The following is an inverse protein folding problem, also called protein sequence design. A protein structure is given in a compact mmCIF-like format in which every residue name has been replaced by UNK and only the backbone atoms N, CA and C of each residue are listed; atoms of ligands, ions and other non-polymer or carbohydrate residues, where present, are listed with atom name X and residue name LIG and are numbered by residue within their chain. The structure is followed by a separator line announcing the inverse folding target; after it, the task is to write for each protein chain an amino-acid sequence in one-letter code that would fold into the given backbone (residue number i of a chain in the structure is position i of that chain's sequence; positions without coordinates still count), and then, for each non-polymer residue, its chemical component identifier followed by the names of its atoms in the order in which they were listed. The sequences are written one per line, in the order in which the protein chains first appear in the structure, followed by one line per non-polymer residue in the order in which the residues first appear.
data_IF_022878136747
#
_entry.id   IF_022878136747
#
_cell.length_a   1.000
_cell.length_b   1.000
_cell.length_c   1.000
_cell.angle_alpha   90.00
_cell.angle_beta   90.00
_cell.angle_gamma   90.00
#
_symmetry.space_group_name_H-M   'P 1'
#
loop_
_entity.id
_entity.type
_entity.pdbx_description
1 polymer ?
#
# COMPACT_ATOMS: atom_id res chain seq x y z
N UNK A 1 -37.08 28.32 29.81
CA UNK A 1 -35.91 28.38 30.51
C UNK A 1 -35.15 27.65 29.48
N UNK A 2 -34.54 28.29 28.64
CA UNK A 2 -33.95 27.89 27.13
C UNK A 2 -32.18 27.93 27.59
N UNK A 3 -31.35 27.46 28.24
CA UNK A 3 -30.16 27.35 28.18
C UNK A 3 -29.68 27.84 26.74
N UNK A 4 -29.25 28.57 26.31
CA UNK A 4 -28.32 28.36 25.05
C UNK A 4 -26.75 27.98 25.40
N UNK A 5 -26.65 26.68 24.08
CA UNK A 5 -25.07 26.27 24.49
C UNK A 5 -24.09 27.30 23.70
N UNK A 6 -23.64 28.23 24.50
CA UNK A 6 -22.64 28.59 24.03
C UNK A 6 -21.20 27.78 23.42
N UNK A 7 -21.07 27.79 22.10
CA UNK A 7 -20.32 26.87 21.21
C UNK A 7 -19.01 27.65 21.41
N UNK A 8 -17.92 27.73 22.19
CA UNK A 8 -16.67 27.86 22.33
C UNK A 8 -15.78 27.37 20.72
N UNK A 9 -16.30 28.71 20.46
CA UNK A 9 -15.60 28.52 19.39
C UNK A 9 -13.97 28.17 18.93
N UNK A 10 -13.44 27.16 18.19
CA UNK A 10 -12.17 26.80 17.87
C UNK A 10 -11.86 27.47 17.29
N UNK A 11 -10.17 28.40 17.32
CA UNK A 11 -9.38 29.63 16.76
C UNK A 11 -9.23 28.50 15.55
N UNK A 12 -9.51 28.33 14.32
CA UNK A 12 -8.93 27.13 13.27
C UNK A 12 -8.07 28.58 12.67
N UNK A 13 -6.59 28.20 12.56
CA UNK A 13 -5.71 28.66 12.00
C UNK A 13 -6.37 28.68 10.38
N UNK A 14 -6.34 30.34 10.03
CA UNK A 14 -6.46 30.35 8.74
C UNK A 14 -5.22 30.18 7.69
N UNK A 15 -5.95 28.62 7.24
CA UNK A 15 -4.71 28.23 6.19
C UNK A 15 -5.53 28.07 4.73
N UNK A 16 -6.36 29.70 4.47
CA UNK A 16 -6.54 30.18 2.63
C UNK A 16 -5.13 30.56 2.27
N UNK A 17 -5.11 29.90 1.28
CA UNK A 17 -3.60 30.35 0.90
C UNK A 17 -2.58 29.39 0.64
N UNK A 18 -2.63 28.61 1.86
CA UNK A 18 -1.64 27.77 1.99
C UNK A 18 -1.34 26.65 0.81
N UNK A 19 -2.12 26.40 0.43
CA UNK A 19 -2.54 25.55 -0.72
C UNK A 19 -2.76 25.57 -2.23
N UNK A 20 -2.96 26.89 -2.20
CA UNK A 20 -2.91 27.83 -3.80
C UNK A 20 -2.58 27.34 -4.90
N UNK A 21 -1.18 27.24 -4.80
CA UNK A 21 -0.16 26.96 -5.64
C UNK A 21 -0.30 25.67 -6.09
N UNK A 22 -0.54 25.17 -4.98
CA UNK A 22 -0.47 23.04 -5.31
C UNK A 22 -1.63 22.65 -5.84
N UNK A 23 -3.25 23.00 -5.31
CA UNK A 23 -4.66 22.42 -5.56
C UNK A 23 -4.35 22.12 -7.04
N UNK A 24 -4.24 23.06 -8.63
CA UNK A 24 -4.36 22.66 -9.57
C UNK A 24 -4.27 21.23 -10.12
N UNK A 25 -2.56 21.14 -9.45
CA UNK A 25 -2.08 20.28 -9.46
C UNK A 25 -2.34 18.61 -9.20
N UNK A 26 -2.54 18.76 -7.62
CA UNK A 26 -3.13 17.83 -7.11
C UNK A 26 -4.53 17.49 -7.83
N UNK A 27 -5.33 17.96 -7.86
CA UNK A 27 -6.76 17.59 -8.53
C UNK A 27 -6.73 16.96 -10.14
N UNK A 28 -5.81 17.58 -11.06
CA UNK A 28 -5.76 17.28 -12.30
C UNK A 28 -4.92 15.62 -11.93
N UNK A 29 -3.73 15.40 -11.11
CA UNK A 29 -3.15 14.12 -10.88
C UNK A 29 -4.71 12.82 -10.32
N UNK A 30 -5.22 13.50 -9.49
CA UNK A 30 -5.85 12.70 -8.89
C UNK A 30 -7.38 12.36 -9.59
N UNK A 31 -7.55 13.37 -10.23
CA UNK A 31 -8.92 12.99 -11.47
C UNK A 31 -8.23 12.10 -12.44
N UNK A 32 -6.79 12.27 -12.78
CA UNK A 32 -6.65 11.60 -13.64
C UNK A 32 -6.14 9.74 -12.79
N UNK A 33 -6.07 9.48 -12.10
CA UNK A 33 -6.05 8.25 -11.07
C UNK A 33 -7.72 7.19 -10.99
N UNK A 34 -8.25 8.64 -10.67
CA UNK A 34 -10.12 8.22 -10.63
C UNK A 34 -10.08 7.25 -12.11
N UNK A 35 -10.02 8.21 -12.64
CA UNK A 35 -10.54 7.51 -13.92
C UNK A 35 -10.10 6.16 -14.36
N UNK A 36 -9.07 6.00 -14.01
CA UNK A 36 -8.12 4.53 -14.13
C UNK A 36 -8.78 3.56 -12.43
N UNK A 37 -9.20 3.66 -11.81
CA UNK A 37 -9.81 3.12 -10.96
C UNK A 37 -11.03 2.23 -10.68
N UNK A 38 -11.96 2.77 -12.02
CA UNK A 38 -13.35 2.36 -12.56
C UNK A 38 -12.88 1.79 -13.73
N UNK A 39 -11.96 1.55 -14.40
CA UNK A 39 -11.39 0.41 -15.57
C UNK A 39 -11.55 -0.71 -14.77
N UNK A 40 -10.55 -1.06 -14.38
CA UNK A 40 -9.33 -2.27 -13.46
C UNK A 40 -9.84 -1.92 -11.91
N UNK A 41 -11.05 -3.12 -11.57
CA UNK A 41 -11.35 -3.71 -10.32
C UNK A 41 -10.92 -5.12 -9.78
N UNK A 42 -10.17 -4.78 -9.10
CA UNK A 42 -9.68 -5.72 -8.21
C UNK A 42 -10.67 -6.52 -7.81
N UNK A 43 -10.85 -8.31 -8.03
CA UNK A 43 -11.87 -8.85 -7.44
C UNK A 43 -11.58 -10.07 -7.12
N UNK A 44 -11.93 -10.33 -5.53
CA UNK A 44 -11.27 -11.94 -5.17
C UNK A 44 -12.36 -13.02 -5.95
N UNK A 45 -13.54 -13.16 -6.61
CA UNK A 45 -14.38 -13.41 -7.45
C UNK A 45 -14.09 -13.80 -8.68
N UNK A 46 -12.95 -13.51 -9.16
CA UNK A 46 -12.90 -13.41 -10.76
C UNK A 46 -11.47 -14.58 -10.70
N UNK A 47 -10.91 -15.15 -9.13
CA UNK A 47 -9.81 -16.42 -9.26
C UNK A 47 -10.75 -17.85 -9.08
N UNK A 48 -10.01 -18.31 -10.04
CA UNK A 48 -10.44 -19.80 -9.68
C UNK A 48 -10.12 -20.56 -8.25
N UNK A 49 -10.30 -20.50 -7.28
CA UNK A 49 -8.97 -20.68 -6.16
C UNK A 49 -9.31 -22.46 -5.69
N UNK A 50 -9.26 -23.08 -7.04
CA UNK A 50 -8.89 -24.65 -6.66
C UNK A 50 -7.75 -24.88 -7.43
N UNK A 51 -6.87 -23.51 -7.88
CA UNK A 51 -5.22 -23.74 -8.60
C UNK A 51 -4.58 -22.68 -7.63
N UNK A 52 -5.07 -22.36 -6.51
CA UNK A 52 -3.93 -21.37 -5.41
C UNK A 52 -3.10 -22.33 -4.50
N UNK A 53 -3.36 -23.90 -4.29
CA UNK A 53 -2.36 -24.59 -3.77
C UNK A 53 -1.72 -25.64 -4.24
N UNK A 54 -2.62 -25.66 -6.20
CA UNK A 54 -1.83 -27.28 -6.34
C UNK A 54 -0.48 -27.73 -6.41
N UNK A 55 0.10 -29.03 -6.51
CA UNK A 55 1.47 -28.99 -6.42
C UNK A 55 2.45 -28.25 -7.14
N UNK A 56 2.03 -28.20 -8.38
CA UNK A 56 2.40 -27.21 -9.55
C UNK A 56 2.45 -25.67 -9.12
N UNK A 57 1.65 -24.98 -8.41
CA UNK A 57 1.76 -23.99 -7.66
C UNK A 57 2.54 -23.62 -6.64
N UNK A 58 2.55 -24.76 -5.37
CA UNK A 58 3.84 -24.64 -4.27
C UNK A 58 5.35 -24.86 -5.22
N UNK A 59 5.52 -25.45 -6.32
CA UNK A 59 6.84 -25.50 -6.72
C UNK A 59 6.60 -24.23 -7.35
N UNK A 60 5.99 -23.48 -7.69
CA UNK A 60 6.15 -22.29 -8.29
C UNK A 60 6.31 -21.41 -7.32
N UNK A 61 5.64 -21.45 -6.17
CA UNK A 61 5.79 -20.36 -4.64
C UNK A 61 7.10 -20.34 -4.73
N UNK A 62 7.68 -21.62 -4.66
CA UNK A 62 9.08 -21.88 -4.11
C UNK A 62 10.17 -21.59 -4.90
N UNK A 63 10.09 -21.54 -6.51
CA UNK A 63 10.75 -20.82 -7.34
C UNK A 63 10.61 -19.42 -6.85
N UNK A 64 9.36 -18.74 -6.96
CA UNK A 64 9.78 -17.44 -6.72
C UNK A 64 10.34 -16.95 -5.34
N UNK A 65 10.03 -17.40 -4.34
CA UNK A 65 10.93 -17.21 -2.79
C UNK A 65 12.23 -17.55 -3.02
N UNK A 66 12.79 -18.43 -3.14
CA UNK A 66 14.10 -19.42 -3.49
C UNK A 66 14.89 -19.09 -4.32
N UNK A 67 14.44 -18.92 -5.84
CA UNK A 67 14.76 -19.30 -6.71
C UNK A 67 14.79 -20.62 -7.37
N UNK A 68 13.85 -21.50 -6.52
CA UNK A 68 14.03 -22.77 -7.24
C UNK A 68 12.80 -24.05 -6.71
N UNK A 69 12.61 -25.25 -6.91
CA UNK A 69 11.08 -25.95 -6.35
C UNK A 69 12.04 -26.49 -5.36
N UNK A 70 11.39 -27.57 -4.25
CA UNK A 70 12.04 -28.12 -2.90
C UNK A 70 12.30 -27.46 -1.91
N UNK A 71 11.67 -26.21 -1.71
CA UNK A 71 11.26 -25.31 -0.50
C UNK A 71 9.92 -25.28 -0.12
N UNK A 72 8.64 -25.46 -0.61
CA UNK A 72 7.43 -25.53 -1.04
C UNK A 72 6.86 -25.25 0.53
N UNK A 73 7.34 -25.87 1.64
CA UNK A 73 6.90 -25.74 2.83
C UNK A 73 7.50 -24.59 3.62
N UNK A 74 8.91 -24.46 3.43
CA UNK A 74 9.72 -22.82 3.76
C UNK A 74 9.13 -21.56 2.79
N UNK A 75 8.83 -21.86 1.52
CA UNK A 75 8.09 -20.65 0.76
C UNK A 75 6.75 -20.89 1.06
N UNK A 76 5.93 -21.53 1.55
CA UNK A 76 4.12 -21.45 2.06
C UNK A 76 4.64 -20.53 3.39
N UNK A 77 5.29 -21.04 4.42
CA UNK A 77 5.26 -20.05 5.42
C UNK A 77 5.74 -18.84 5.36
N UNK A 78 6.70 -18.59 4.56
CA UNK A 78 7.01 -17.11 4.25
C UNK A 78 5.96 -16.59 3.19
N UNK A 79 5.39 -16.89 2.35
CA UNK A 79 4.24 -15.88 1.80
C UNK A 79 2.57 -16.03 3.04
N UNK A 80 2.83 -17.06 3.55
CA UNK A 80 2.03 -16.88 5.16
C UNK A 80 2.16 -15.64 5.91
N UNK A 81 3.36 -15.58 5.74
CA UNK A 81 3.25 -15.06 7.22
C UNK A 81 3.36 -13.17 6.32
N UNK A 82 4.02 -12.82 4.98
CA UNK A 82 4.42 -12.09 4.40
C UNK A 82 2.99 -11.16 3.90
N UNK A 83 2.20 -12.12 3.45
CA UNK A 83 0.81 -11.60 2.93
C UNK A 83 -0.78 -11.94 3.81
N UNK A 84 -0.24 -12.32 4.87
CA UNK A 84 -0.89 -11.89 6.12
C UNK A 84 -1.07 -10.58 6.77
N UNK A 85 0.70 -10.73 7.32
CA UNK A 85 0.76 -8.98 7.32
C UNK A 85 0.48 -7.73 6.33
N UNK A 86 0.65 -8.31 5.08
CA UNK A 86 0.31 -7.29 3.80
C UNK A 86 -1.38 -6.68 4.19
N UNK A 87 -1.57 -8.22 4.07
CA UNK A 87 -3.30 -7.59 4.32
C UNK A 87 -4.54 -6.77 5.65
N UNK A 88 -3.22 -6.94 6.88
CA UNK A 88 -3.23 -6.19 7.60
C UNK A 88 -2.86 -4.78 7.80
N UNK A 89 -1.70 -4.53 6.83
CA UNK A 89 -1.29 -3.39 6.37
C UNK A 89 -2.65 -2.66 5.87
N UNK A 90 -3.02 -3.10 4.41
CA UNK A 90 -4.14 -2.59 3.71
C UNK A 90 -5.22 -2.41 4.08
N UNK A 91 -5.88 -3.09 5.36
CA UNK A 91 -7.13 -3.43 6.35
C UNK A 91 -6.94 -2.19 7.09
N UNK A 92 -5.70 -1.88 7.98
CA UNK A 92 -5.36 -0.84 8.20
C UNK A 92 -5.27 0.37 7.79
N UNK A 93 -4.61 0.58 6.24
CA UNK A 93 -4.58 1.97 5.24
C UNK A 93 -6.35 2.26 4.89
N UNK A 94 -6.98 1.23 4.71
CA UNK A 94 -8.67 1.03 4.53
C UNK A 94 -9.52 2.00 5.32
N UNK A 95 -8.76 1.59 6.74
CA UNK A 95 -9.35 2.21 8.11
C UNK A 95 -9.46 3.94 8.40
N UNK A 96 -8.21 3.75 8.11
CA UNK A 96 -7.29 4.95 8.38
C UNK A 96 -7.59 6.09 7.39
N UNK A 97 -7.80 5.53 6.18
CA UNK A 97 -8.09 6.30 5.07
C UNK A 97 -9.80 7.01 5.00
N UNK A 98 -10.35 5.98 5.79
CA UNK A 98 -12.01 6.28 5.57
C UNK A 98 -12.10 7.25 7.26
N UNK A 99 -11.09 7.56 8.44
CA UNK A 99 -10.97 8.35 8.99
C UNK A 99 -10.62 9.88 8.57
N UNK A 100 -9.36 9.94 7.65
CA UNK A 100 -8.73 11.01 6.85
C UNK A 100 -9.68 11.65 6.03
N UNK A 101 -11.01 11.09 5.13
CA UNK A 101 -12.30 11.24 4.49
C UNK A 101 -13.21 11.95 5.44
N UNK A 102 -13.61 11.68 6.24
CA UNK A 102 -14.44 11.93 7.57
C UNK A 102 -13.87 13.73 8.07
N UNK A 103 -12.35 13.27 8.35
CA UNK A 103 -12.20 14.31 8.54
C UNK A 103 -12.00 15.67 7.81
N UNK A 104 -11.61 15.40 6.17
CA UNK A 104 -11.55 16.21 5.36
C UNK A 104 -13.10 16.58 4.79
N UNK A 105 -14.09 16.16 5.49
CA UNK A 105 -15.68 16.93 4.96
C UNK A 105 -15.65 18.21 5.31
N UNK A 106 -15.39 18.45 6.14
CA UNK A 106 -15.06 19.63 6.49
C UNK A 106 -14.75 20.86 6.43
N UNK A 107 -13.65 20.78 5.88
CA UNK A 107 -12.35 21.32 5.27
C UNK A 107 -12.28 22.30 4.11
N UNK A 108 -12.33 23.08 4.12
CA UNK A 108 -12.99 24.30 2.71
C UNK A 108 -11.13 24.81 2.41
N UNK A 109 -10.62 23.89 1.70
CA UNK A 109 -9.40 24.76 1.20
C UNK A 109 -9.50 24.52 -0.34
N UNK A 110 -8.12 24.54 -1.41
CA UNK A 110 -8.60 24.44 -2.40
C UNK A 110 -8.35 23.31 -3.12
N UNK A 111 -7.44 22.10 -2.35
CA UNK A 111 -7.38 20.94 -2.59
C UNK A 111 -8.82 20.08 -2.92
N UNK A 112 -9.46 20.26 -1.57
CA UNK A 112 -10.69 19.54 -0.87
C UNK A 112 -12.09 20.47 -1.54
N UNK A 113 -12.09 21.71 -2.55
CA UNK A 113 -12.87 22.02 -2.96
C UNK A 113 -14.16 21.19 -4.10
N UNK A 114 -13.14 20.39 -4.88
CA UNK A 114 -13.89 19.40 -5.70
C UNK A 114 -13.94 18.28 -5.34
N UNK A 115 -14.06 17.11 -5.59
CA UNK A 115 -14.50 15.65 -6.09
C UNK A 115 -13.38 14.85 -5.63
N UNK A 116 -12.09 15.42 -6.27
CA UNK A 116 -11.18 14.68 -6.76
C UNK A 116 -10.80 14.16 -5.75
N UNK A 117 -10.23 14.76 -4.53
CA UNK A 117 -9.32 13.81 -3.98
C UNK A 117 -10.36 12.91 -2.71
N UNK A 118 -11.86 13.03 -2.12
CA UNK A 118 -12.40 12.25 -1.67
C UNK A 118 -12.77 11.20 -2.39
N UNK A 119 -12.96 11.14 -3.95
CA UNK A 119 -13.72 10.27 -4.50
C UNK A 119 -11.64 9.64 -4.84
N UNK A 120 -11.25 9.50 -5.09
CA UNK A 120 -9.87 9.08 -5.05
C UNK A 120 -9.76 8.73 -4.07
N UNK A 121 -9.59 8.98 -2.31
CA UNK A 121 -9.32 8.43 -1.66
C UNK A 121 -9.99 7.16 -1.49
N UNK A 122 -11.22 7.53 -1.66
CA UNK A 122 -12.99 6.22 -1.66
C UNK A 122 -12.12 5.01 -2.66
N UNK A 123 -12.09 5.37 -3.50
CA UNK A 123 -11.40 4.11 -4.32
C UNK A 123 -10.14 3.45 -4.00
N UNK A 124 -9.19 3.89 -3.47
CA UNK A 124 -8.06 3.55 -2.55
C UNK A 124 -8.14 3.00 -1.31
N UNK A 125 -10.03 3.42 -0.36
CA UNK A 125 -9.85 2.79 0.81
C UNK A 125 -10.78 1.26 0.55
N UNK A 126 -11.72 1.58 -0.92
CA UNK A 126 -12.71 0.57 -1.23
C UNK A 126 -11.59 -1.10 -1.67
N UNK A 127 -10.34 -0.36 -2.58
CA UNK A 127 -9.20 -1.66 -3.04
C UNK A 127 -8.95 -2.19 -1.78
N UNK A 128 -8.24 -1.24 -1.09
CA UNK A 128 -7.06 -1.95 0.00
C UNK A 128 -7.89 -3.03 0.93
N UNK A 129 -9.42 -3.10 1.21
CA UNK A 129 -9.94 -3.65 1.69
C UNK A 129 -10.19 -4.83 0.96
N UNK A 130 -10.57 -5.01 -0.03
CA UNK A 130 -10.44 -6.39 -0.71
C UNK A 130 -9.04 -6.69 -1.48
N UNK A 131 -7.73 -6.08 -1.15
CA UNK A 131 -6.46 -6.37 -0.98
C UNK A 131 -6.91 -7.51 -0.06
N UNK A 132 -6.30 -7.01 1.33
CA UNK A 132 -6.79 -7.50 2.45
C UNK A 132 -7.31 -8.84 2.49
N UNK A 133 -8.81 -8.76 2.09
CA UNK A 133 -9.84 -9.77 1.96
C UNK A 133 -8.92 -10.92 1.32
N UNK A 134 -8.57 -10.46 -0.15
CA UNK A 134 -8.04 -11.39 -1.01
C UNK A 134 -7.10 -12.35 -0.67
N UNK A 135 -5.68 -11.82 0.10
CA UNK A 135 -4.10 -12.33 0.66
C UNK A 135 -5.19 -12.83 1.96
N UNK A 136 -5.64 -12.98 2.84
CA UNK A 136 -6.16 -13.64 3.84
C UNK A 136 -6.71 -14.85 3.34
N UNK A 137 -7.78 -14.82 2.08
CA UNK A 137 -8.15 -16.01 0.98
C UNK A 137 -6.94 -17.33 0.68
N UNK A 138 -6.03 -16.16 0.06
CA UNK A 138 -5.00 -17.09 -0.59
C UNK A 138 -4.00 -17.59 0.25
N UNK A 139 -3.62 -17.15 1.97
CA UNK A 139 -2.68 -17.42 2.94
C UNK A 139 -3.75 -18.91 3.60
N UNK A 140 -4.81 -18.83 3.51
CA UNK A 140 -5.64 -19.95 3.80
C UNK A 140 -5.74 -20.55 3.37
N UNK A 141 -5.84 -20.56 1.84
CA UNK A 141 -5.68 -21.77 0.48
C UNK A 141 -4.24 -22.05 0.68
N UNK A 142 -3.32 -21.31 1.38
CA UNK A 142 -1.81 -22.30 0.37
C UNK A 142 -1.59 -22.88 2.31
N UNK A 143 -1.89 -22.77 3.31
CA UNK A 143 -1.36 -23.04 4.81
C UNK A 143 -2.19 -23.85 5.49
N UNK A 144 -3.32 -23.36 5.26
CA UNK A 144 -4.96 -23.99 5.69
C UNK A 144 -4.98 -23.71 6.92
N UNK A 145 -4.23 -22.36 7.41
CA UNK A 145 -4.31 -21.14 8.46
C UNK A 145 -4.70 -20.07 8.40
N UNK A 146 -5.43 -19.16 9.46
CA UNK A 146 -5.15 -17.64 9.30
C UNK A 146 -4.52 -17.02 10.40
N UNK A 147 -3.36 -16.64 10.44
CA UNK A 147 -2.60 -16.34 11.18
C UNK A 147 -3.51 -14.59 12.07
N UNK A 148 -3.16 -14.70 12.86
CA UNK A 148 -3.81 -13.12 13.87
C UNK A 148 -3.05 -12.63 14.48
N UNK A 149 -2.82 -11.21 14.12
CA UNK A 149 -2.42 -10.40 15.67
C UNK A 149 -3.61 -10.14 16.67
N UNK A 150 -2.77 -10.05 17.90
CA UNK A 150 -3.45 -8.80 18.65
C UNK A 150 -4.41 -8.07 18.12
N UNK A 151 -5.61 -7.47 18.67
CA UNK A 151 -6.41 -6.42 18.11
C UNK A 151 -5.99 -5.50 18.92
N UNK A 152 -4.85 -5.90 20.28
CA UNK A 152 -4.16 -4.02 21.02
C UNK A 152 -3.69 -3.79 19.77
N UNK A 153 -2.91 -4.84 19.18
CA UNK A 153 -1.73 -4.25 18.51
C UNK A 153 -2.21 -3.15 16.71
N UNK A 154 -3.75 -3.89 16.67
CA UNK A 154 -4.14 -2.93 15.78
C UNK A 154 -5.19 -1.55 15.64
N UNK A 155 -5.09 -1.46 17.14
CA UNK A 155 -5.71 -0.01 17.73
C UNK A 155 -4.70 0.26 17.92
N UNK A 156 -3.79 0.17 18.60
CA UNK A 156 -2.48 1.17 18.88
C UNK A 156 -2.23 1.61 17.58
N UNK A 157 -2.20 1.08 16.40
CA UNK A 157 -1.87 1.70 14.82
C UNK A 157 -2.64 2.37 14.73
N UNK A 158 -4.31 1.98 14.77
CA UNK A 158 -4.74 3.13 14.22
C UNK A 158 -5.10 4.29 15.76
N UNK A 159 -4.36 4.51 16.75
CA UNK A 159 -4.38 5.46 17.60
C UNK A 159 -3.43 6.62 17.47
N UNK A 160 -2.38 6.11 17.22
CA UNK A 160 -1.58 7.00 15.81
C UNK A 160 -1.75 7.94 15.00
N UNK A 161 -3.56 7.56 14.48
CA UNK A 161 -3.42 8.75 13.73
C UNK A 161 -5.28 9.71 14.05
N UNK A 162 -5.35 9.19 15.61
CA UNK A 162 -6.33 9.53 16.34
C UNK A 162 -5.98 10.53 16.98
N UNK A 163 -5.48 11.67 16.41
CA UNK A 163 -4.96 13.16 16.69
C UNK A 163 -6.06 14.23 16.27
N UNK A 164 -5.59 15.29 16.62
CA UNK A 164 -6.02 16.43 16.49
C UNK A 164 -5.00 17.38 15.57
N UNK A 165 -4.50 16.19 14.53
CA UNK A 165 -3.50 16.81 13.83
C UNK A 165 -4.49 17.27 12.36
N UNK A 166 -3.67 18.41 11.58
CA UNK A 166 -4.73 18.70 10.17
C UNK A 166 -4.67 16.93 9.85
N UNK A 167 -5.52 17.13 8.60
CA UNK A 167 -6.06 15.98 7.55
C UNK A 167 -5.04 15.70 6.48
N UNK A 168 -3.98 16.29 6.06
CA UNK A 168 -3.07 16.64 5.21
C UNK A 168 -1.71 16.12 5.71
N UNK A 169 -1.93 16.26 6.97
CA UNK A 169 -0.42 15.72 8.13
C UNK A 169 -0.82 14.55 8.36
N UNK A 170 -1.65 13.87 8.68
CA UNK A 170 -2.22 12.18 8.52
C UNK A 170 -2.09 11.87 7.19
N UNK A 171 -3.06 12.11 6.44
CA UNK A 171 -2.99 11.87 4.81
C UNK A 171 -1.53 11.31 4.45
N UNK A 172 -0.51 11.92 4.63
CA UNK A 172 0.59 12.23 4.01
C UNK A 172 1.65 11.03 4.83
N UNK A 173 1.38 11.07 6.57
CA UNK A 173 1.86 10.01 6.51
C UNK A 173 1.86 8.87 6.72
N UNK A 174 0.41 8.61 6.27
CA UNK A 174 -0.58 7.27 6.09
C UNK A 174 0.11 6.94 4.15
N UNK A 175 -0.18 7.80 3.32
CA UNK A 175 0.46 7.07 2.33
C UNK A 175 2.32 7.07 2.16
N UNK A 176 2.80 7.52 2.97
CA UNK A 176 4.58 7.43 3.01
C UNK A 176 4.24 6.11 3.65
N UNK A 177 3.89 5.48 4.50
CA UNK A 177 3.56 4.41 5.20
C UNK A 177 3.51 2.90 4.09
N UNK A 178 2.12 3.52 3.04
CA UNK A 178 1.35 2.84 2.39
C UNK A 178 2.58 2.46 1.84
N UNK A 179 3.09 2.87 0.71
CA UNK A 179 4.27 2.90 -0.02
C UNK A 179 5.34 2.53 0.04
N UNK A 180 5.37 2.40 1.45
CA UNK A 180 6.76 1.18 1.28
C UNK A 180 6.14 -0.42 0.95
N UNK A 181 4.91 -0.51 1.34
CA UNK A 181 4.30 -2.20 1.72
C UNK A 181 4.36 -2.19 -0.34
N UNK A 182 3.44 -1.17 -1.19
CA UNK A 182 3.61 -1.27 -2.25
C UNK A 182 4.96 -1.15 -3.25
N UNK A 183 5.74 -0.79 -2.66
CA UNK A 183 6.77 -0.48 -3.18
C UNK A 183 7.89 -1.97 -2.93
N UNK A 184 7.63 -2.75 -1.70
CA UNK A 184 8.23 -4.26 -1.67
C UNK A 184 7.36 -4.88 -2.26
N UNK A 185 5.67 -5.10 -2.67
CA UNK A 185 5.11 -6.10 -3.83
C UNK A 185 5.08 -5.67 -4.88
N UNK A 186 5.49 -4.59 -5.46
CA UNK A 186 5.67 -4.56 -6.74
C UNK A 186 7.22 -5.22 -7.21
N UNK A 187 7.96 -5.45 -6.15
CA UNK A 187 9.24 -6.38 -6.78
C UNK A 187 9.14 -7.68 -6.75
N UNK A 188 8.21 -8.02 -5.96
CA UNK A 188 7.44 -9.41 -6.37
C UNK A 188 6.71 -9.52 -7.76
N UNK A 189 5.91 -8.59 -7.94
CA UNK A 189 5.61 -8.27 -9.12
C UNK A 189 6.22 -8.94 -10.26
N UNK A 190 7.11 -8.28 -10.82
CA UNK A 190 8.13 -7.98 -11.33
C UNK A 190 8.77 -9.41 -11.33
N UNK A 191 9.17 -9.95 -10.32
CA UNK A 191 9.28 -11.54 -10.06
C UNK A 191 8.76 -12.26 -10.90
N UNK A 192 7.51 -12.51 -10.32
CA UNK A 192 6.40 -13.39 -10.79
C UNK A 192 5.95 -13.26 -12.35
N UNK A 193 6.04 -12.07 -13.17
CA UNK A 193 5.68 -11.42 -14.61
C UNK A 193 7.40 -11.91 -14.99
N UNK A 194 8.51 -12.07 -14.63
CA UNK A 194 9.60 -12.42 -15.17
C UNK A 194 9.92 -14.01 -15.41
N UNK A 195 9.29 -14.71 -14.36
CA UNK A 195 9.12 -16.14 -14.09
C UNK A 195 8.21 -16.82 -14.46
N UNK A 196 7.02 -16.06 -15.00
CA UNK A 196 5.74 -16.56 -16.00
C UNK A 196 5.27 -15.81 -16.51
N UNK A 197 5.59 -15.16 -17.67
CA UNK A 197 5.33 -14.18 -18.53
C UNK A 197 4.06 -14.39 -19.31
N UNK A 198 3.29 -15.54 -19.20
CA UNK A 198 1.93 -15.88 -19.78
C UNK A 198 0.89 -15.74 -18.74
N UNK A 199 1.54 -15.71 -17.43
CA UNK A 199 1.03 -15.59 -16.66
C UNK A 199 -0.40 -16.74 -16.73
N UNK A 200 0.71 -17.28 -16.44
CA UNK A 200 -0.39 -18.95 -16.30
C UNK A 200 -0.75 -19.68 -15.00
N UNK A 201 0.13 -19.13 -13.84
CA UNK A 201 0.17 -19.55 -12.68
C UNK A 201 -0.88 -18.64 -11.75
N UNK A 202 -1.15 -19.05 -10.87
CA UNK A 202 -2.55 -18.90 -9.24
C UNK A 202 -1.31 -17.68 -9.22
N UNK A 203 -0.75 -17.42 -8.37
CA UNK A 203 0.32 -16.48 -7.71
C UNK A 203 0.72 -15.06 -8.73
N UNK A 204 0.90 -15.74 -10.30
CA UNK A 204 1.45 -14.48 -10.64
C UNK A 204 0.14 -13.51 -10.61
N UNK A 205 -0.96 -14.20 -12.08
CA UNK A 205 -2.22 -13.30 -11.81
C UNK A 205 -2.58 -12.73 -10.67
N UNK A 206 -2.65 -13.36 -9.38
CA UNK A 206 -3.04 -12.26 -8.29
C UNK A 206 -2.21 -11.41 -8.21
N UNK A 207 -1.01 -11.25 -8.20
CA UNK A 207 -0.18 -10.25 -7.87
C UNK A 207 -0.61 -9.68 -9.10
N UNK A 208 -0.31 -9.52 -10.86
CA UNK A 208 -0.27 -9.06 -11.43
C UNK A 208 -1.66 -8.00 -11.32
N UNK A 209 -2.60 -8.36 -10.74
CA UNK A 209 -4.20 -7.82 -10.63
C UNK A 209 -4.11 -7.07 -9.71
N UNK A 210 -3.91 -7.15 -8.53
CA UNK A 210 -3.21 -6.30 -7.80
C UNK A 210 -2.35 -5.57 -8.03
N UNK A 211 -1.23 -5.38 -8.44
CA UNK A 211 -0.13 -4.27 -8.78
C UNK A 211 -1.07 -3.26 -9.76
N UNK A 212 -2.09 -3.99 -10.60
CA UNK A 212 -3.03 -2.74 -11.50
C UNK A 212 -3.55 -2.01 -10.55
N UNK A 213 -4.26 -2.05 -9.50
CA UNK A 213 -4.33 -1.38 -8.49
C UNK A 213 -3.19 -0.27 -7.98
N UNK A 214 -2.45 -1.27 -7.39
CA UNK A 214 -1.18 -0.50 -7.10
C UNK A 214 -0.24 0.51 -7.45
N UNK A 215 -0.68 0.18 -8.82
CA UNK A 215 0.25 1.79 -9.43
C UNK A 215 -0.67 2.58 -9.47
N UNK A 216 -2.17 3.05 -9.31
CA UNK A 216 -2.79 3.90 -8.69
C UNK A 216 -2.48 4.72 -7.27
N UNK A 217 -2.70 3.70 -6.47
CA UNK A 217 -2.06 4.11 -5.07
C UNK A 217 -0.39 4.54 -4.69
N UNK A 218 0.40 4.25 -5.28
CA UNK A 218 1.53 4.29 -5.70
C UNK A 218 1.29 6.16 -6.38
N UNK A 219 0.60 6.30 -6.95
CA UNK A 219 0.13 7.96 -7.79
C UNK A 219 -0.57 8.66 -6.56
N UNK A 220 -1.59 8.21 -6.37
CA UNK A 220 -1.81 8.98 -5.00
C UNK A 220 -0.69 9.23 -3.83
N UNK A 221 0.14 8.21 -3.60
CA UNK A 221 1.08 8.57 -2.69
C UNK A 221 2.38 9.45 -2.76
N UNK A 222 2.80 9.68 -4.37
CA UNK A 222 3.40 10.43 -5.00
C UNK A 222 2.62 11.42 -4.88
N UNK A 223 1.30 12.12 -5.13
CA UNK A 223 0.69 13.35 -5.00
C UNK A 223 0.80 13.88 -3.20
N UNK A 224 0.56 12.98 -2.16
CA UNK A 224 0.84 13.17 -0.96
C UNK A 224 2.40 13.49 -1.33
N UNK A 225 2.77 12.76 -1.25
CA UNK A 225 4.74 13.24 -0.71
C UNK A 225 5.66 14.10 -1.62
N UNK A 226 5.08 14.75 -2.96
CA UNK A 226 5.75 15.16 -3.47
C UNK A 226 5.24 16.92 -4.18
N UNK A 227 3.67 16.81 -3.56
CA UNK A 227 2.44 17.51 -3.77
C UNK A 227 2.36 18.38 -2.61
N UNK A 228 1.56 17.78 -1.77
CA UNK A 228 0.66 18.14 -0.59
C UNK A 228 1.97 18.82 0.45
N UNK A 229 2.83 17.45 0.51
CA UNK A 229 3.74 17.56 1.92
C UNK A 229 4.42 18.51 1.78
N UNK A 230 5.55 19.34 0.84
CA UNK A 230 6.10 20.58 0.63
C UNK A 230 5.56 21.85 0.77
N UNK A 231 4.06 21.72 0.73
CA UNK A 231 2.94 23.27 0.53
C UNK A 231 2.71 22.89 2.22
N UNK A 232 2.72 21.52 3.13
CA UNK A 232 2.20 21.62 4.81
C UNK A 232 3.94 22.88 5.74
N UNK A 233 3.58 23.42 6.41
CA UNK A 233 4.56 24.46 7.21
C UNK A 233 5.23 23.62 7.93
N UNK A 234 6.35 24.01 8.27
CA UNK A 234 7.57 23.20 9.09
C UNK A 234 6.91 22.41 10.49
N UNK A 235 6.12 23.10 10.94
CA UNK A 235 5.59 22.36 12.21
C UNK A 235 4.40 20.99 11.85
N UNK A 236 4.10 21.14 11.03
CA UNK A 236 3.08 19.90 10.01
C UNK A 236 4.30 19.04 9.56
N UNK A 237 5.33 19.65 8.64
CA UNK A 237 6.13 18.79 7.94
C UNK A 237 6.66 18.10 9.32
N UNK A 238 7.55 18.61 10.34
CA UNK A 238 7.67 17.96 11.69
C UNK A 238 6.76 16.59 11.95
N UNK A 239 5.17 16.83 11.97
CA UNK A 239 4.13 16.15 12.81
C UNK A 239 4.52 14.87 11.41
N UNK A 240 4.61 15.17 10.68
CA UNK A 240 4.36 14.15 9.33
C UNK A 240 5.36 12.79 9.83
N UNK A 241 6.06 13.54 10.20
CA UNK A 241 7.54 12.63 10.34
C UNK A 241 7.40 11.80 11.68
N UNK A 242 7.11 12.58 12.85
CA UNK A 242 6.47 11.88 14.05
C UNK A 242 5.52 10.92 14.10
N UNK A 243 4.65 10.75 13.08
CA UNK A 243 3.08 9.81 12.84
C UNK A 243 4.12 8.84 12.15
N UNK A 244 5.00 8.87 11.16
CA UNK A 244 5.65 8.38 10.55
C UNK A 244 6.49 6.87 10.85
N UNK A 245 7.27 7.73 11.90
CA UNK A 245 8.49 7.16 12.97
C UNK A 245 7.42 6.27 13.92
N UNK A 246 6.55 6.72 14.47
CA UNK A 246 5.18 5.84 15.03
C UNK A 246 4.34 4.40 14.59
N UNK A 247 3.96 4.93 13.48
CA UNK A 247 3.07 3.88 12.75
C UNK A 247 4.65 3.03 11.93
N UNK A 248 5.76 3.35 12.02
CA UNK A 248 6.67 1.99 11.51
C UNK A 248 7.24 1.57 12.37
N UNK A 249 7.42 1.59 13.87
CA UNK A 249 7.61 1.27 14.74
C UNK A 249 6.49 -0.16 15.13
N UNK A 250 5.50 0.39 14.69
CA UNK A 250 4.39 -0.63 15.23
C UNK A 250 3.97 -1.69 13.48
N UNK A 251 4.52 -1.04 12.55
CA UNK A 251 4.66 -2.45 11.35
C UNK A 251 5.35 -3.35 11.68
N UNK A 252 6.70 -3.14 12.16
CA UNK A 252 7.78 -3.41 12.66
C UNK A 252 7.22 -4.54 13.51
N UNK A 253 6.67 -3.97 15.08
CA UNK A 253 6.42 -4.78 15.96
C UNK A 253 5.34 -5.90 15.25
N UNK A 254 4.47 -5.71 14.27
CA UNK A 254 3.12 -6.22 13.46
C UNK A 254 4.12 -7.42 12.54
N UNK A 255 5.43 -7.06 12.18
CA UNK A 255 6.22 -8.40 11.28
C UNK A 255 6.25 -8.99 12.44
N UNK A 256 7.23 -8.83 12.83
CA UNK A 256 7.39 -9.90 14.71
C UNK A 256 6.69 -10.55 14.77
N UNK A 257 5.50 -9.95 14.99
CA UNK A 257 3.90 -10.53 15.53
C UNK A 257 4.00 -11.81 14.79
N UNK A 258 3.99 -11.77 13.34
CA UNK A 258 3.38 -12.62 12.31
C UNK A 258 4.37 -13.48 12.16
N UNK A 259 5.62 -13.14 11.90
CA UNK A 259 7.29 -14.24 12.35
C UNK A 259 6.64 -15.33 13.38
N UNK A 260 6.26 -14.79 14.43
CA UNK A 260 6.27 -15.24 15.92
C UNK A 260 5.05 -16.40 15.54
N UNK A 261 3.89 -16.14 15.14
CA UNK A 261 2.83 -16.72 15.11
C UNK A 261 3.07 -18.00 14.36
N UNK A 262 3.25 -17.12 12.67
CA UNK A 262 3.96 -18.51 11.61
C UNK A 262 4.67 -19.30 11.64
N UNK A 263 5.67 -18.67 12.28
CA UNK A 263 6.79 -20.03 12.88
C UNK A 263 5.81 -21.45 13.84
N UNK A 264 5.54 -20.58 14.87
CA UNK A 264 4.06 -21.74 15.76
C UNK A 264 3.56 -22.59 15.01
N UNK A 265 2.61 -21.95 14.09
CA UNK A 265 1.88 -22.61 13.54
C UNK A 265 2.59 -23.86 12.40
N UNK A 266 3.44 -23.41 11.93
CA UNK A 266 4.09 -24.16 10.56
C UNK A 266 5.27 -24.97 10.73
N UNK A 267 6.12 -24.67 11.76
CA UNK A 267 7.11 -25.00 12.63
C UNK A 267 7.84 -25.27 11.36
N UNK A 268 8.29 -24.59 10.97
CA UNK A 268 9.55 -23.73 10.01
C UNK A 268 10.26 -22.73 10.32
N UNK A 269 11.18 -22.39 9.94
CA UNK A 269 12.34 -21.38 9.58
C UNK A 269 11.98 -21.19 7.69
N UNK A 270 11.94 -19.83 7.73
CA UNK A 270 11.42 -19.72 6.22
C UNK A 270 12.62 -18.64 5.84
N UNK A 271 13.27 -17.15 6.36
CA UNK A 271 13.93 -16.57 6.16
C UNK A 271 15.14 -17.36 6.44
N UNK A 272 16.16 -18.00 6.78
CA UNK A 272 17.37 -18.68 6.29
C UNK A 272 17.34 -18.89 4.81
N UNK A 273 18.49 -18.14 3.84
CA UNK A 273 18.61 -18.57 2.90
C UNK A 273 17.67 -18.18 1.84
N UNK A 274 16.68 -17.25 2.28
CA UNK A 274 15.92 -16.57 1.80
C UNK A 274 15.87 -15.30 0.86
N UNK A 275 16.18 -15.32 -0.71
CA UNK A 275 16.58 -14.42 -1.55
C UNK A 275 15.35 -12.84 -1.41
N UNK A 276 14.35 -13.60 -1.34
CA UNK A 276 13.05 -12.49 -1.25
C UNK A 276 12.85 -12.40 0.10
N UNK A 277 12.91 -12.96 1.33
CA UNK A 277 12.96 -12.26 2.67
C UNK A 277 13.90 -11.42 2.67
N UNK A 278 15.46 -11.60 2.46
CA UNK A 278 16.26 -10.45 2.13
C UNK A 278 16.48 -9.19 1.26
N UNK A 279 15.85 -9.32 0.35
CA UNK A 279 15.61 -8.40 -1.11
C UNK A 279 14.48 -7.29 0.00
N UNK A 280 13.15 -7.86 0.64
CA UNK A 280 12.42 -7.11 1.61
C UNK A 280 13.00 -6.67 2.63
N UNK A 281 13.78 -6.83 3.20
CA UNK A 281 14.58 -6.68 4.76
C UNK A 281 15.37 -5.60 4.00
N UNK A 282 16.09 -5.34 3.67
CA UNK A 282 17.12 -4.34 3.19
C UNK A 282 16.59 -3.36 2.37
N UNK A 283 14.77 -3.23 1.82
CA UNK A 283 14.25 -2.28 0.97
C UNK A 283 14.10 -1.56 1.99
N UNK A 284 13.24 -2.55 2.98
CA UNK A 284 12.84 -1.13 4.24
C UNK A 284 13.39 -0.70 5.37
N UNK A 285 14.52 -1.30 5.77
CA UNK A 285 16.11 -0.67 5.75
C UNK A 285 16.41 0.07 5.50
N UNK A 286 16.31 0.36 4.28
CA UNK A 286 16.99 1.71 3.03
C UNK A 286 15.54 2.85 3.61
N UNK A 287 14.48 2.13 3.20
CA UNK A 287 13.01 3.58 3.19
C UNK A 287 13.50 3.49 4.74
N UNK A 288 13.66 2.98 5.90
CA UNK A 288 13.08 3.59 7.47
C UNK A 288 14.73 4.74 7.86
N UNK A 289 15.59 4.65 6.69
CA UNK A 289 17.20 5.63 6.79
C UNK A 289 16.79 6.08 6.22
N UNK A 290 16.42 6.44 4.95
CA UNK A 290 16.48 7.30 3.33
C UNK A 290 15.06 8.28 3.04
N UNK A 291 14.27 7.63 3.89
CA UNK A 291 12.53 8.17 3.45
C UNK A 291 12.81 10.01 3.58
N UNK A 292 13.47 10.54 3.95
CA UNK A 292 13.61 11.83 4.78
C UNK A 292 15.02 12.55 4.02
N UNK A 293 15.27 13.39 3.04
CA UNK A 293 16.35 13.79 2.66
C UNK A 293 16.95 14.55 3.85
N UNK A 294 18.64 15.43 3.55
CA UNK A 294 18.95 16.06 4.72
C UNK A 294 18.37 17.43 4.63
N UNK A 295 17.65 17.90 3.39
CA UNK A 295 17.26 18.86 3.45
C UNK A 295 15.48 18.96 3.55
N UNK A 296 15.17 18.00 4.39
CA UNK A 296 13.76 17.37 5.00
C UNK A 296 12.83 17.06 3.50
N UNK A 297 12.76 17.21 2.36
CA UNK A 297 11.89 16.28 1.24
C UNK A 297 12.15 14.91 1.56
N UNK A 298 10.88 14.73 0.92
CA UNK A 298 10.62 13.49 1.03
C UNK A 298 10.88 12.48 -0.06
N UNK A 299 11.59 11.65 0.12
CA UNK A 299 12.46 10.60 -1.09
C UNK A 299 10.97 9.21 -1.34
N UNK A 300 11.10 9.38 -2.64
CA UNK A 300 10.53 8.08 -3.42
C UNK A 300 11.58 7.11 -3.12
N UNK A 301 10.92 5.39 -3.96
CA UNK A 301 11.69 4.54 -3.22
C UNK A 301 12.94 4.60 -4.23
N UNK A 302 12.62 5.12 -5.41
CA UNK A 302 13.66 5.05 -6.68
C UNK A 302 14.73 5.92 -6.19
N UNK A 303 14.69 6.88 -5.78
CA UNK A 303 15.80 8.12 -5.09
C UNK A 303 16.24 7.59 -3.76
N UNK A 304 15.84 6.69 -3.36
CA UNK A 304 16.58 5.52 -2.09
C UNK A 304 17.45 4.59 -2.26
N UNK A 305 16.89 3.91 -3.65
CA UNK A 305 18.53 3.09 -4.29
C UNK A 305 19.41 3.23 -4.08
N UNK A 306 20.68 2.85 -3.59
CA UNK A 306 22.31 2.64 -4.11
C UNK A 306 22.11 1.46 -4.98
N UNK A 307 23.10 1.89 -5.41
CA UNK A 307 24.04 0.84 -6.43
C UNK A 307 23.99 -0.60 -5.74
N UNK A 308 24.13 -0.99 -4.51
CA UNK A 308 24.07 -2.44 -3.89
C UNK A 308 22.54 -2.66 -3.89
N UNK A 309 21.62 -2.09 -3.29
CA UNK A 309 20.30 -2.66 -3.09
C UNK A 309 19.66 -2.45 -4.70
N UNK A 310 19.98 -1.94 -5.66
CA UNK A 310 19.53 -2.21 -6.82
C UNK A 310 19.80 -3.10 -7.84
N UNK A 311 21.41 -3.38 -7.51
CA UNK A 311 21.79 -4.64 -7.81
C UNK A 311 21.29 -5.78 -7.31
N UNK A 312 21.24 -6.30 -6.12
CA UNK A 312 20.01 -6.89 -5.68
C UNK A 312 18.65 -6.93 -6.01
N UNK A 313 18.14 -6.27 -6.09
CA UNK A 313 16.62 -6.07 -6.64
C UNK A 313 16.07 -6.42 -8.21
N UNK A 314 17.41 -6.29 -9.11
CA UNK A 314 17.58 -6.57 -10.15
C UNK A 314 17.80 -8.11 -10.76
N UNK A 315 18.85 -8.77 -9.35
CA UNK A 315 19.32 -10.36 -9.41
C UNK A 315 17.84 -10.44 -9.12
N UNK A 316 16.82 -9.88 -8.04
CA UNK A 316 15.97 -11.32 -8.03
C UNK A 316 14.44 -10.70 -8.72
N UNK A 317 14.37 -9.37 -9.17
CA UNK A 317 12.99 -9.24 -9.79
C UNK A 317 13.18 -9.16 -11.45
N UNK A 318 14.65 -8.95 -12.12
CA UNK A 318 15.05 -8.85 -13.04
C UNK A 318 14.67 -7.29 -13.94
N UNK A 319 14.23 -6.22 -12.71
CA UNK A 319 14.18 -4.47 -13.16
C UNK A 319 14.91 -4.26 -11.81
N UNK A 320 15.78 -3.32 -12.67
CA UNK A 320 16.77 -2.12 -11.72
C UNK A 320 15.75 -1.40 -10.80
N UNK A 321 14.56 -1.08 -11.14
CA UNK A 321 13.74 -0.12 -10.76
C UNK A 321 12.37 -0.79 -9.90
N UNK A 322 11.85 -0.13 -8.73
CA UNK A 322 10.84 -0.52 -8.32
C UNK A 322 9.58 0.21 -9.30
N UNK A 323 9.61 1.48 -9.13
CA UNK A 323 8.60 1.68 -10.05
C UNK A 323 8.90 2.32 -11.59
N UNK A 324 8.04 1.88 -12.52
CA UNK A 324 8.47 2.18 -14.02
C UNK A 324 7.93 3.50 -13.95
N UNK A 325 8.49 4.88 -14.29
CA UNK A 325 7.88 6.35 -14.34
C UNK A 325 7.05 6.07 -15.19
N UNK A 326 5.24 6.64 -15.28
CA UNK A 326 4.59 6.11 -15.76
C UNK A 326 3.82 5.07 -15.63
N UNK A 327 2.29 5.12 -15.61
CA UNK A 327 1.66 4.18 -15.62
C UNK A 327 1.52 3.96 -16.86
N UNK A 328 1.34 2.83 -17.69
CA UNK A 328 1.62 2.73 -19.08
C UNK A 328 0.62 3.18 -20.18
N UNK A 329 0.25 4.36 -21.05
CA UNK A 329 -0.72 4.19 -20.99
C UNK A 329 -1.77 3.14 -21.58
N UNK A 330 -2.47 2.97 -20.91
CA UNK A 330 -3.17 1.83 -20.99
C UNK A 330 -3.68 1.88 -22.40
N UNK A 331 -3.83 0.63 -23.44
CA UNK A 331 -3.77 0.69 -24.74
C UNK A 331 -5.42 0.25 -24.78
N UNK A 332 -5.56 1.37 -25.09
CA UNK A 332 -7.02 1.81 -24.90
C UNK A 332 -8.11 0.61 -25.73
N UNK A 333 -8.44 -0.18 -24.31
CA UNK A 333 -9.04 -1.28 -24.08
C UNK A 333 -10.58 -0.85 -24.47
N UNK A 334 -10.96 -1.12 -25.41
CA UNK A 334 -12.09 -1.12 -26.22
C UNK A 334 -13.36 -0.85 -25.07
N UNK A 335 -13.55 0.11 -24.46
CA UNK A 335 -14.71 0.21 -23.61
C UNK A 335 -15.90 -0.41 -24.17
N UNK A 336 -16.68 -1.27 -23.62
CA UNK A 336 -17.72 -1.91 -24.19
C UNK A 336 -18.62 -0.80 -23.66
N UNK A 337 -19.29 -0.28 -24.87
CA UNK A 337 -20.33 0.54 -24.99
C UNK A 337 -21.27 -0.48 -24.67
N UNK A 338 -22.40 -0.29 -23.66
CA UNK A 338 -23.24 -0.52 -23.12
C UNK A 338 -24.33 0.19 -23.63
N UNK A 339 -24.91 -0.33 -25.08
CA UNK A 339 -25.49 0.04 -26.13
C UNK A 339 -27.00 -0.12 -24.76
N UNK A 340 -27.40 1.16 -24.62
CA UNK A 340 -28.89 0.81 -23.89
C UNK A 340 -29.84 0.52 -24.68
N UNK A 341 -30.10 -0.83 -23.95
CA UNK A 341 -31.67 -1.27 -23.79
C UNK A 341 -32.71 -0.41 -23.13
N UNK A 342 -32.81 0.52 -23.99
CA UNK A 342 -34.20 1.35 -24.18
C UNK A 342 -35.36 0.11 -23.79
N UNK A 343 -36.17 0.28 -22.82
CA UNK A 343 -37.33 -0.20 -22.56
C UNK A 343 -37.75 0.15 -21.86
#
# INVERSE_FOLDING_TARGET
MSTAIETTGTTGTDTSGQFDAVAPAVRAELAAVTRLAHINTFHPGAFDWTEAATPQELAYVSTVAYGEPGHEREAVAYLTKELAQLAEIERHVSTVMAMVMGELHDLRDPINTGHELHHALSCFAAEEIQHANTFYRYVRALSGSEPRVDKALFDERLDVFRTDDHPYVKLVALCCSAYVGESVITVFEHRTDALDPERARFFTRLLHTHGLDEARHVKIDHVAMKLIYPALTADQQRRVRELLEGIEELNRRLADSFQEVTERILGVDFTTGNPAAAVQLEMTKAFGSRVFAADGTLHTVDEILDDELSAMITAFSGVGRVHTAGIPPLAAAAVPHFAGAAR
#
